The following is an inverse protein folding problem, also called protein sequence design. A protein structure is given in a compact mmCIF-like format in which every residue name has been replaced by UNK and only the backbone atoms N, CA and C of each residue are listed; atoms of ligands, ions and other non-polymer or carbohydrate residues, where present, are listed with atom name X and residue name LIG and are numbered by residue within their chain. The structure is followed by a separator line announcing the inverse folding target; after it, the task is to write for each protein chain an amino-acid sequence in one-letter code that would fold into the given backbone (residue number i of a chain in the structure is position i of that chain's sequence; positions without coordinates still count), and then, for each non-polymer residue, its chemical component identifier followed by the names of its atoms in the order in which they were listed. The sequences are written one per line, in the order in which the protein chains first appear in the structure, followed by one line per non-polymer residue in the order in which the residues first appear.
data_IF_326541720198
#
_entry.id   IF_326541720198
#
_cell.length_a   1.000
_cell.length_b   1.000
_cell.length_c   1.000
_cell.angle_alpha   90.00
_cell.angle_beta   90.00
_cell.angle_gamma   90.00
#
_symmetry.space_group_name_H-M   'P 1'
#
loop_
_entity.id
_entity.type
_entity.pdbx_description
1 polymer ?
#
# COMPACT_ATOMS: atom_id res chain seq x y z
N UNK A 1 6.24 -4.85 -15.67
CA UNK A 1 5.20 -4.32 -14.76
C UNK A 1 6.20 -4.44 -13.48
N UNK A 2 5.70 -3.36 -12.86
CA UNK A 2 7.22 -3.62 -11.96
C UNK A 2 6.94 -4.80 -10.50
N UNK A 3 7.85 -5.73 -10.65
CA UNK A 3 7.49 -6.69 -9.62
C UNK A 3 7.51 -6.13 -8.31
N UNK A 4 8.44 -5.53 -7.68
CA UNK A 4 8.48 -4.85 -6.48
C UNK A 4 7.23 -3.97 -6.04
N UNK A 5 6.36 -3.20 -7.43
CA UNK A 5 5.28 -2.67 -6.86
C UNK A 5 4.25 -4.28 -6.33
N UNK A 6 4.21 -4.72 -7.23
CA UNK A 6 3.11 -5.99 -7.33
C UNK A 6 3.13 -6.96 -5.85
N UNK A 7 4.29 -7.21 -5.25
CA UNK A 7 5.44 -7.70 -4.28
C UNK A 7 4.53 -6.72 -2.73
N UNK A 8 4.89 -4.99 -2.86
CA UNK A 8 4.18 -4.32 -1.97
C UNK A 8 2.82 -3.97 -2.05
N UNK A 9 1.85 -4.16 -3.64
CA UNK A 9 0.67 -4.29 -3.00
C UNK A 9 -0.04 -5.51 -2.57
N UNK A 10 1.02 -6.56 -2.55
CA UNK A 10 0.45 -8.14 -2.19
C UNK A 10 0.19 -8.08 -0.40
N UNK A 11 1.66 -7.27 -0.05
CA UNK A 11 2.09 -7.39 1.05
C UNK A 11 0.98 -6.29 2.02
N UNK A 12 0.25 -5.03 1.13
CA UNK A 12 -0.06 -4.24 1.71
C UNK A 12 -2.20 -4.75 1.86
N UNK A 13 -2.10 -5.64 0.70
CA UNK A 13 -3.52 -6.69 1.05
C UNK A 13 -3.65 -7.41 1.97
N UNK A 14 -2.50 -8.04 2.60
CA UNK A 14 -2.09 -8.98 3.81
C UNK A 14 -1.90 -8.04 4.86
N UNK A 15 -1.80 -6.64 5.29
CA UNK A 15 -1.21 -5.94 5.77
C UNK A 15 -2.24 -5.56 7.41
N UNK A 16 -1.44 -5.98 8.32
CA UNK A 16 -2.17 -6.42 10.05
C UNK A 16 -2.02 -5.34 10.55
N UNK A 17 -2.67 -3.92 10.52
CA UNK A 17 -2.82 -2.64 10.81
C UNK A 17 -3.21 -2.55 12.57
N UNK A 18 -2.00 -3.26 13.18
CA UNK A 18 -2.02 -3.44 14.96
C UNK A 18 -1.73 -2.34 15.17
N UNK A 19 -1.01 -1.35 14.66
CA UNK A 19 -1.29 0.45 15.28
C UNK A 19 -1.60 1.63 14.80
N UNK A 20 -2.66 1.25 14.66
CA UNK A 20 -3.94 1.68 13.46
C UNK A 20 -3.14 3.12 13.28
N UNK A 21 -1.74 2.74 12.07
CA UNK A 21 -1.41 3.27 11.12
C UNK A 21 -1.93 4.01 10.04
N UNK A 22 -1.61 5.30 9.52
CA UNK A 22 -2.67 6.06 8.34
C UNK A 22 -2.17 4.86 7.18
N UNK A 23 -2.68 5.39 5.68
CA UNK A 23 -1.82 4.72 5.12
C UNK A 23 -0.47 5.25 4.49
N UNK A 24 -0.10 6.35 4.39
CA UNK A 24 0.84 6.81 4.36
C UNK A 24 2.62 6.35 5.14
N UNK A 25 1.74 6.29 6.38
CA UNK A 25 2.50 5.84 7.40
C UNK A 25 2.84 4.40 7.03
N UNK A 26 2.23 3.17 6.95
CA UNK A 26 1.92 2.04 5.92
C UNK A 26 3.21 1.95 4.93
N UNK A 27 2.98 2.57 4.00
CA UNK A 27 3.39 2.77 2.71
C UNK A 27 4.85 2.80 3.04
N UNK A 28 5.12 4.11 3.76
CA UNK A 28 6.76 4.54 4.23
C UNK A 28 7.21 3.67 4.96
N UNK A 29 6.72 2.63 5.76
CA UNK A 29 7.66 1.37 6.31
C UNK A 29 7.92 0.41 5.69
N UNK A 30 6.66 0.06 4.66
CA UNK A 30 7.09 -0.74 3.50
C UNK A 30 8.28 -0.69 2.79
N UNK A 31 8.15 0.70 2.39
CA UNK A 31 9.45 1.45 1.71
C UNK A 31 10.77 1.43 2.41
N UNK A 32 10.69 2.11 3.81
CA UNK A 32 12.19 2.19 4.43
C UNK A 32 12.43 -0.10 4.54
N UNK A 33 12.07 -0.59 4.53
CA UNK A 33 11.96 -2.26 5.09
C UNK A 33 12.60 -2.36 3.78
N UNK A 34 12.37 -2.42 2.79
CA UNK A 34 12.88 -2.30 1.10
C UNK A 34 14.28 -1.46 0.53
N UNK A 35 14.47 -0.73 1.87
CA UNK A 35 15.68 0.67 1.20
C UNK A 35 15.03 1.25 0.04
N UNK A 36 13.46 1.88 0.05
CA UNK A 36 13.10 1.69 -1.27
C UNK A 36 12.88 3.73 -0.76
N UNK A 37 12.76 4.65 -1.34
CA UNK A 37 12.73 6.01 -1.14
C UNK A 37 10.93 6.22 -1.59
N UNK A 38 10.44 6.37 -0.65
CA UNK A 38 8.86 7.47 -0.72
C UNK A 38 8.83 8.62 -1.83
N UNK A 39 8.57 7.96 -2.80
CA UNK A 39 8.09 9.52 -3.96
C UNK A 39 6.53 9.06 -4.15
N UNK A 40 5.83 10.29 -5.06
CA UNK A 40 4.99 10.47 -5.66
C UNK A 40 4.72 9.51 -7.20
N UNK A 41 5.54 8.74 -7.61
CA UNK A 41 5.70 8.08 -8.71
C UNK A 41 5.06 6.84 -7.91
N UNK A 42 5.96 5.77 -6.95
CA UNK A 42 5.39 4.66 -6.17
C UNK A 42 4.06 4.95 -5.86
N UNK A 43 3.63 6.21 -4.46
CA UNK A 43 2.47 6.46 -4.51
C UNK A 43 1.29 5.63 -5.40
N UNK A 44 1.54 7.03 -6.59
CA UNK A 44 0.42 6.79 -7.88
C UNK A 44 0.40 5.02 -8.18
N UNK A 45 1.52 4.77 -8.71
CA UNK A 45 1.65 2.95 -8.83
C UNK A 45 1.31 2.22 -8.52
N UNK A 46 1.49 1.77 -6.82
CA UNK A 46 0.58 1.54 -5.47
C UNK A 46 -0.55 1.52 -5.50
N UNK A 47 -1.02 2.91 -5.47
CA UNK A 47 -2.44 2.61 -5.64
C UNK A 47 -3.08 2.88 -6.55
N UNK A 48 -3.22 3.16 -7.64
CA UNK A 48 -3.42 2.49 -8.95
C UNK A 48 -3.83 1.06 -9.04
N UNK A 49 -2.46 0.38 -8.37
CA UNK A 49 -2.41 -1.52 -8.72
C UNK A 49 -3.36 -1.76 -7.14
N UNK A 50 -4.04 -0.71 -6.23
CA UNK A 50 -4.74 -1.59 -5.21
C UNK A 50 -6.10 -1.65 -5.78
N UNK A 51 -6.35 -0.45 -6.48
CA UNK A 51 -7.63 0.30 -7.54
C UNK A 51 -8.17 -1.07 -8.01
N UNK A 52 -6.80 -1.11 -8.78
CA UNK A 52 -6.72 -2.44 -10.53
C UNK A 52 -6.84 -3.60 -9.90
N UNK A 53 -6.99 -4.03 -8.21
CA UNK A 53 -6.95 -5.48 -7.52
C UNK A 53 -7.97 -5.04 -7.07
N UNK A 54 -9.05 -4.12 -6.75
CA UNK A 54 -10.43 -4.19 -6.18
C UNK A 54 -10.58 -3.38 -5.11
N UNK A 55 -9.93 -2.86 -4.88
CA UNK A 55 -9.93 -2.23 -3.14
C UNK A 55 -9.47 -0.93 -3.02
N UNK A 56 -10.46 -0.68 -2.20
CA UNK A 56 -10.79 1.02 -1.71
C UNK A 56 -9.59 0.87 -0.39
N UNK A 57 -8.91 2.03 -0.58
CA UNK A 57 -8.11 2.55 0.59
C UNK A 57 -8.51 3.71 1.37
N UNK A 58 -8.63 3.07 2.73
CA UNK A 58 -9.31 3.94 3.85
C UNK A 58 -8.10 3.82 4.32
N UNK A 59 -8.03 5.29 5.26
CA UNK A 59 -6.61 5.96 5.18
C UNK A 59 -6.53 6.01 6.65
N UNK A 60 -7.40 6.22 7.81
CA UNK A 60 -6.98 6.38 9.15
C UNK A 60 -8.50 5.50 9.75
N UNK A 61 -8.27 4.31 10.41
CA UNK A 61 -6.73 3.54 10.46
C UNK A 61 -6.84 3.06 9.06
N UNK A 62 -5.57 2.61 8.32
CA UNK A 62 -5.23 2.23 7.30
C UNK A 62 -5.67 0.57 7.26
N UNK A 63 -6.85 0.73 5.96
CA UNK A 63 -7.45 -0.76 5.94
C UNK A 63 -7.71 -0.28 4.28
N UNK A 64 -7.70 -1.67 3.44
CA UNK A 64 -8.19 -2.02 2.37
C UNK A 64 -9.61 -2.78 2.38
N UNK A 65 -10.46 -1.82 1.71
CA UNK A 65 -11.79 -3.04 1.18
C UNK A 65 -12.10 -3.49 0.13
N UNK A 66 -12.50 -4.45 -0.28
CA UNK A 66 -12.29 -5.07 -1.82
C UNK A 66 -14.18 -4.61 -1.97
N UNK A 67 -14.09 -3.96 -3.51
CA UNK A 67 -15.48 -3.34 -4.09
C UNK A 67 -16.31 -5.15 -4.11
N UNK A 68 -17.76 -4.82 -3.75
CA UNK A 68 -18.40 -6.14 -3.82
C UNK A 68 -19.00 -6.08 -5.16
#
# INVERSE_FOLDING_TARGET
MDKEVQELVTELINYDNKEDLSWLQVLKNLLKERNLEYNDEILKKVTKEITKAGYDIITKPFKLERYK
#
